data_IF_995548584378
#
_entry.id   IF_995548584378
#
_cell.length_a   1.000
_cell.length_b   1.000
_cell.length_c   1.000
_cell.angle_alpha   90.00
_cell.angle_beta   90.00
_cell.angle_gamma   90.00
#
_symmetry.space_group_name_H-M   'P 1'
#
loop_
_entity.id
_entity.type
_entity.pdbx_description
1 polymer ?
#
# COMPACT_ATOMS: atom_id res chain seq x y z
N UNK A 1 -13.67 5.19 -16.87
CA UNK A 1 -14.11 4.70 -15.67
C UNK A 1 -12.71 4.00 -14.97
N UNK A 2 -12.08 4.37 -13.92
CA UNK A 2 -11.47 3.94 -13.16
C UNK A 2 -11.90 2.24 -13.34
N UNK A 3 -10.34 1.53 -13.66
CA UNK A 3 -9.87 -0.50 -13.77
C UNK A 3 -9.10 -0.47 -12.65
N UNK A 4 -9.49 -1.80 -11.90
CA UNK A 4 -8.59 -2.16 -10.80
C UNK A 4 -8.00 -3.55 -11.10
N UNK A 5 -6.58 -4.13 -11.24
CA UNK A 5 -6.19 -5.35 -11.34
C UNK A 5 -6.18 -6.43 -9.95
N UNK A 6 -6.99 -7.53 -9.97
CA UNK A 6 -6.93 -8.38 -8.93
C UNK A 6 -5.94 -8.39 -7.86
N UNK A 7 -4.82 -8.33 -8.29
CA UNK A 7 -3.62 -7.96 -7.10
C UNK A 7 -3.69 -7.37 -6.34
N UNK A 8 -4.40 -6.43 -6.27
CA UNK A 8 -4.99 -5.10 -5.22
C UNK A 8 -6.08 -5.31 -4.73
N UNK A 9 -7.16 -6.39 -4.71
CA UNK A 9 -8.22 -6.56 -3.51
C UNK A 9 -7.56 -6.59 -2.28
N UNK A 10 -6.55 -6.56 -2.25
CA UNK A 10 -5.76 -7.15 -0.71
C UNK A 10 -4.86 -5.80 -0.30
N UNK A 11 -5.01 -4.34 -1.18
CA UNK A 11 -4.40 -3.11 -0.92
C UNK A 11 -5.70 -2.42 0.14
N UNK A 12 -5.28 -1.85 1.38
CA UNK A 12 -5.80 -0.92 2.35
C UNK A 12 -6.52 -0.17 1.69
N UNK A 13 -5.96 0.53 0.67
CA UNK A 13 -6.27 1.80 -0.43
C UNK A 13 -5.89 1.57 -1.69
N UNK A 14 -6.73 0.13 -2.26
CA UNK A 14 -5.96 0.60 -4.35
C UNK A 14 -6.60 1.52 -4.31
N UNK A 15 -5.23 1.56 -6.02
CA UNK A 15 -5.16 2.97 -6.69
C UNK A 15 -5.59 2.35 -8.07
N UNK A 16 -6.10 3.19 -9.36
CA UNK A 16 -6.52 2.07 -10.08
C UNK A 16 -5.57 2.03 -11.44
N UNK A 17 -5.16 0.87 -11.82
CA UNK A 17 -4.36 0.44 -12.43
C UNK A 17 -4.27 1.29 -13.87
N UNK A 18 -5.83 1.71 -13.89
CA UNK A 18 -5.87 2.58 -15.84
C UNK A 18 -7.27 2.85 -15.83
N UNK A 19 -7.95 3.31 -17.31
CA UNK A 19 -9.03 3.50 -17.29
C UNK A 19 -10.08 2.77 -18.63
N UNK A 20 -11.19 2.25 -18.31
CA UNK A 20 -11.72 1.63 -19.07
C UNK A 20 -13.11 2.71 -19.65
N UNK A 21 -13.29 2.43 -20.96
CA UNK A 21 -13.54 3.48 -21.76
C UNK A 21 -15.39 3.41 -21.42
N UNK A 22 -15.96 4.58 -21.38
CA UNK A 22 -17.26 4.30 -20.98
C UNK A 22 -18.11 3.81 -22.01
N UNK A 23 -17.73 3.91 -23.42
CA UNK A 23 -18.56 2.89 -24.28
C UNK A 23 -17.80 2.43 -24.92
N UNK A 24 -17.70 0.97 -24.30
CA UNK A 24 -16.94 -0.22 -24.25
C UNK A 24 -18.06 -1.05 -24.09
N UNK A 25 -18.19 -2.11 -24.78
CA UNK A 25 -19.11 -3.25 -24.75
C UNK A 25 -19.97 -4.15 -24.00
N UNK A 26 -18.35 -4.46 -22.69
CA UNK A 26 -17.99 -4.56 -22.01
C UNK A 26 -19.07 -4.85 -20.79
N UNK A 27 -20.07 -5.88 -20.19
CA UNK A 27 -20.62 -5.09 -19.36
C UNK A 27 -20.29 -4.87 -17.85
N UNK A 28 -20.20 -3.60 -17.98
CA UNK A 28 -19.41 -3.23 -16.53
C UNK A 28 -20.13 -3.28 -15.02
N UNK A 29 -21.47 -3.86 -15.53
CA UNK A 29 -22.17 -4.46 -13.64
C UNK A 29 -21.63 -5.11 -13.16
N UNK A 30 -21.18 -6.25 -14.00
CA UNK A 30 -20.79 -7.43 -13.56
C UNK A 30 -18.95 -7.68 -13.33
N UNK A 31 -18.47 -6.39 -13.43
CA UNK A 31 -17.12 -6.11 -13.11
C UNK A 31 -17.14 -5.25 -11.76
N UNK A 32 -18.54 -4.88 -11.54
CA UNK A 32 -18.65 -3.72 -10.40
C UNK A 32 -18.53 -5.07 -9.04
N UNK A 33 -17.84 -4.66 -8.06
CA UNK A 33 -17.96 -5.47 -6.79
C UNK A 33 -19.45 -4.33 -5.99
N UNK A 34 -19.84 -5.31 -4.76
CA UNK A 34 -20.83 -4.90 -4.02
C UNK A 34 -19.97 -4.98 -2.59
N UNK A 35 -20.65 -4.24 -1.60
CA UNK A 35 -20.49 -4.43 -0.51
C UNK A 35 -21.28 -5.76 0.14
N UNK A 36 -19.70 -6.25 1.65
CA UNK A 36 -20.26 -7.90 2.17
C UNK A 36 -20.29 -8.68 0.73
N UNK A 37 -19.46 -8.62 -0.30
CA UNK A 37 -18.94 -9.76 -1.18
C UNK A 37 -17.77 -10.40 -0.76
N UNK A 38 -17.11 -11.63 -0.97
CA UNK A 38 -15.91 -12.25 -1.34
C UNK A 38 -15.24 -11.49 -2.15
N UNK A 39 -13.96 -11.42 -2.60
CA UNK A 39 -13.13 -11.37 -3.98
C UNK A 39 -12.17 -12.33 -3.89
N UNK A 40 -11.74 -13.11 -4.44
CA UNK A 40 -11.01 -14.25 -4.20
C UNK A 40 -9.94 -13.99 -5.82
N UNK A 41 -8.55 -13.94 -5.72
CA UNK A 41 -8.12 -13.69 -7.53
C UNK A 41 -7.92 -15.73 -7.63
N UNK A 42 -8.25 -15.52 -8.70
CA UNK A 42 -8.65 -16.55 -9.70
C UNK A 42 -7.40 -17.20 -10.93
N UNK A 43 -6.55 -15.98 -11.04
CA UNK A 43 -5.71 -16.40 -12.27
C UNK A 43 -4.22 -16.04 -11.80
N UNK A 44 -3.02 -16.50 -12.27
CA UNK A 44 -1.70 -16.34 -11.82
C UNK A 44 -1.59 -15.96 -10.35
N UNK A 45 -1.22 -15.44 -9.31
CA UNK A 45 -1.81 -15.70 -7.89
C UNK A 45 -3.04 -15.50 -7.41
N UNK A 46 -3.50 -17.13 -7.41
CA UNK A 46 -4.69 -17.36 -7.14
C UNK A 46 -4.55 -17.81 -5.28
N UNK A 47 -6.01 -16.83 -4.86
CA UNK A 47 -6.10 -17.66 -3.68
C UNK A 47 -5.90 -16.39 -2.32
N UNK A 48 -5.32 -15.07 -3.11
CA UNK A 48 -6.09 -14.46 -2.42
C UNK A 48 -7.51 -13.52 -2.27
N UNK A 49 -7.66 -13.41 -0.80
CA UNK A 49 -9.07 -13.22 -0.56
C UNK A 49 -9.30 -12.15 0.18
N UNK A 50 -10.51 -11.30 -0.19
CA UNK A 50 -10.77 -9.96 0.39
C UNK A 50 -11.99 -10.06 0.93
N UNK A 51 -12.36 -9.58 1.75
CA UNK A 51 -13.86 -8.86 2.17
C UNK A 51 -13.98 -7.10 1.73
N UNK A 52 -15.42 -6.88 0.78
CA UNK A 52 -15.88 -5.92 0.34
C UNK A 52 -16.34 -4.71 1.09
N UNK A 53 -15.52 -3.97 1.73
CA UNK A 53 -16.18 -3.02 2.52
C UNK A 53 -16.16 -1.61 1.93
N UNK A 54 -16.91 -0.16 2.20
CA UNK A 54 -17.22 0.60 1.92
C UNK A 54 -15.84 0.97 0.61
N UNK A 55 -14.67 0.57 1.03
CA UNK A 55 -13.68 1.45 0.10
C UNK A 55 -13.24 0.59 -1.05
N UNK A 56 -14.17 -0.54 -1.09
CA UNK A 56 -13.68 -1.34 -2.25
C UNK A 56 -15.53 -1.30 -3.06
N UNK A 57 -16.22 -1.18 -2.35
CA UNK A 57 -17.57 -1.32 -3.17
C UNK A 57 -17.75 -0.45 -4.33
N UNK A 58 -18.25 -0.19 -5.35
CA UNK A 58 -18.54 0.18 -6.46
C UNK A 58 -17.09 0.48 -7.45
N UNK A 59 -15.97 -0.04 -7.00
CA UNK A 59 -14.91 -0.30 -7.87
C UNK A 59 -15.31 -1.77 -9.15
N UNK A 60 -14.45 -1.07 -10.15
CA UNK A 60 -14.73 -2.08 -10.92
C UNK A 60 -13.26 -2.87 -10.83
N UNK A 61 -13.45 -4.27 -10.96
CA UNK A 61 -12.20 -4.69 -11.06
C UNK A 61 -12.18 -5.93 -12.20
N UNK A 62 -11.17 -5.97 -13.08
CA UNK A 62 -11.03 -6.71 -14.06
C UNK A 62 -11.72 -8.68 -14.50
N UNK A 63 -12.07 -8.90 -14.86
CA UNK A 63 -12.62 -10.87 -15.00
C UNK A 63 -11.72 -11.46 -14.09
N UNK A 64 -10.43 -11.66 -13.56
CA UNK A 64 -10.08 -12.32 -13.03
C UNK A 64 -9.88 -12.31 -11.65
N UNK A 65 -11.12 -12.28 -11.59
CA UNK A 65 -11.46 -12.26 -9.97
C UNK A 65 -12.62 -12.95 -9.85
N UNK A 66 -12.69 -13.84 -8.89
CA UNK A 66 -14.16 -14.71 -8.15
C UNK A 66 -15.00 -13.40 -7.43
N UNK A 67 -16.27 -13.62 -7.71
CA UNK A 67 -16.87 -12.20 -6.85
C UNK A 67 -17.82 -13.80 -6.21
N UNK A 68 -18.07 -13.63 -4.90
CA UNK A 68 -18.86 -14.64 -3.80
C UNK A 68 -19.92 -13.79 -3.13
N UNK A 69 -20.81 -13.50 -3.65
CA UNK A 69 -22.47 -13.78 -3.04
C UNK A 69 -22.91 -14.33 -2.10
N UNK A 70 -23.06 -14.60 -0.65
CA UNK A 70 -23.16 -14.93 0.56
C UNK A 70 -24.53 -15.14 0.29
N UNK A 71 -25.12 -16.44 0.35
CA UNK A 71 -26.11 -16.17 0.77
C UNK A 71 -27.27 -15.62 1.59
N UNK A 72 -26.09 -15.73 2.94
CA UNK A 72 -26.47 -15.06 4.34
C UNK A 72 -25.31 -14.01 4.45
N UNK A 73 -25.82 -12.42 4.64
CA UNK A 73 -24.89 -11.37 4.24
C UNK A 73 -24.08 -11.98 5.95
N UNK A 74 -24.90 -11.80 6.76
CA UNK A 74 -23.95 -12.03 8.06
C UNK A 74 -23.35 -13.20 8.70
N UNK A 75 -23.11 -14.65 7.26
CA UNK A 75 -22.74 -15.15 7.71
C UNK A 75 -21.06 -14.75 7.21
N UNK A 76 -20.82 -13.65 5.85
CA UNK A 76 -19.86 -13.52 4.92
C UNK A 76 -18.57 -13.17 5.40
N UNK A 77 -18.92 -12.70 6.53
CA UNK A 77 -17.38 -12.95 7.80
C UNK A 77 -16.68 -14.21 7.73
N UNK A 78 -17.13 -14.56 8.59
CA UNK A 78 -17.01 -15.95 8.60
C UNK A 78 -16.75 -16.92 7.47
N UNK A 79 -17.61 -17.04 6.17
CA UNK A 79 -16.60 -17.79 4.94
C UNK A 79 -15.79 -17.14 4.46
N UNK A 80 -15.30 -15.85 4.28
CA UNK A 80 -13.80 -15.16 4.35
C UNK A 80 -13.19 -15.69 5.15
N UNK A 81 -13.08 -15.86 6.82
CA UNK A 81 -12.50 -15.98 7.42
C UNK A 81 -11.80 -17.71 6.95
N UNK A 82 -12.83 -18.34 7.19
CA UNK A 82 -12.52 -20.20 6.40
C UNK A 82 -11.33 -19.98 5.27
N UNK A 83 -11.91 -19.77 4.17
CA UNK A 83 -11.62 -19.07 3.04
C UNK A 83 -9.74 -18.55 3.01
N UNK A 84 -9.47 -18.03 4.24
CA UNK A 84 -8.73 -16.75 4.40
C UNK A 84 -7.77 -17.99 5.46
N UNK A 85 -7.92 -18.81 5.75
CA UNK A 85 -7.33 -19.66 7.01
C UNK A 85 -6.14 -20.54 6.03
N UNK A 86 -5.32 -21.42 7.23
CA UNK A 86 -4.24 -22.18 6.47
C UNK A 86 -5.12 -22.94 5.79
N UNK A 87 -5.43 -23.86 6.10
CA UNK A 87 -6.85 -25.16 5.88
C UNK A 87 -7.66 -24.72 4.75
N UNK A 88 -8.34 -23.57 4.53
CA UNK A 88 -9.43 -22.90 3.55
C UNK A 88 -8.42 -22.95 2.22
N UNK A 89 -7.89 -21.79 2.67
CA UNK A 89 -6.94 -21.65 1.43
C UNK A 89 -5.68 -22.78 0.51
N UNK A 90 -5.49 -23.82 1.65
CA UNK A 90 -5.10 -25.10 1.17
C UNK A 90 -6.02 -25.79 0.31
N UNK A 91 -7.43 -25.95 0.64
CA UNK A 91 -8.57 -26.69 0.13
C UNK A 91 -8.47 -25.76 -1.11
N UNK A 92 -8.54 -24.98 -1.46
CA UNK A 92 -8.28 -23.65 -2.55
C UNK A 92 -7.41 -24.10 -3.39
N UNK A 93 -6.14 -24.13 -3.41
CA UNK A 93 -5.58 -24.54 -4.17
C UNK A 93 -5.01 -25.65 -4.68
N UNK A 94 -5.72 -26.87 -3.56
CA UNK A 94 -5.98 -28.13 -4.23
C UNK A 94 -6.83 -28.44 -5.27
N UNK A 95 -7.86 -27.18 -6.01
CA UNK A 95 -8.75 -27.46 -6.42
C UNK A 95 -8.19 -26.21 -8.51
N UNK A 96 -7.20 -26.36 -7.65
CA UNK A 96 -6.39 -25.07 -9.23
C UNK A 96 -5.74 -26.49 -10.23
N UNK A 97 -6.07 -25.68 -11.48
CA UNK A 97 -5.57 -26.28 -12.86
C UNK A 97 -4.36 -25.72 -13.09
N UNK A 98 -3.64 -26.11 -14.34
CA UNK A 98 -2.85 -25.52 -15.01
C UNK A 98 -1.44 -25.88 -15.15
N UNK A 99 -0.70 -25.68 -16.32
CA UNK A 99 0.40 -26.04 -15.85
C UNK A 99 1.57 -24.63 -16.20
N UNK A 100 1.25 -23.55 -16.90
CA UNK A 100 1.86 -22.22 -16.93
C UNK A 100 1.20 -21.65 -15.79
N UNK A 101 -0.04 -21.35 -16.10
CA UNK A 101 -0.46 -20.31 -14.99
C UNK A 101 -1.60 -21.42 -14.73
N UNK A 102 -1.97 -20.91 -13.15
CA UNK A 102 -2.91 -21.32 -12.31
C UNK A 102 -4.49 -20.81 -12.75
N UNK A 103 -5.14 -21.66 -12.64
CA UNK A 103 -6.50 -20.98 -12.36
C UNK A 103 -7.53 -21.44 -11.79
N UNK A 104 -8.65 -21.02 -11.11
CA UNK A 104 -9.77 -21.61 -10.28
C UNK A 104 -10.56 -20.81 -11.01
N UNK A 105 -11.74 -21.93 -11.27
CA UNK A 105 -12.86 -21.37 -11.41
C UNK A 105 -13.86 -21.77 -10.69
N UNK A 106 -15.43 -21.11 -10.80
CA UNK A 106 -16.54 -20.85 -9.87
C UNK A 106 -16.99 -22.51 -9.39
N UNK A 107 -16.86 -23.14 -10.79
CA UNK A 107 -17.47 -24.78 -10.25
C UNK A 107 -16.67 -25.75 -9.08
N UNK A 108 -14.83 -24.92 -9.11
CA UNK A 108 -14.66 -25.37 -8.39
C UNK A 108 -14.15 -24.92 -6.99
N UNK A 109 -14.61 -23.82 -6.93
CA UNK A 109 -14.71 -22.72 -5.48
C UNK A 109 -15.88 -23.72 -5.06
N UNK A 110 -17.35 -23.73 -5.65
CA UNK A 110 -18.50 -24.36 -5.25
C UNK A 110 -18.21 -25.95 -4.36
N UNK A 111 -16.46 -26.67 -4.49
CA UNK A 111 -16.65 -27.67 -4.48
C UNK A 111 -15.69 -27.68 -2.77
N UNK A 112 -15.90 -26.55 -2.75
CA UNK A 112 -14.67 -26.25 -1.11
C UNK A 112 -15.49 -26.70 -0.21
N UNK A 113 -15.60 -27.60 0.79
CA UNK A 113 -16.44 -27.85 1.96
C UNK A 113 -16.26 -26.35 2.91
N UNK A 114 -17.43 -25.89 3.15
CA UNK A 114 -17.39 -24.80 4.30
C UNK A 114 -17.51 -25.56 5.78
N UNK A 115 -16.74 -25.35 6.94
CA UNK A 115 -17.35 -26.25 8.03
C UNK A 115 -18.69 -25.76 8.59
N UNK A 116 -19.41 -26.09 9.04
CA UNK A 116 -20.31 -25.70 9.99
C UNK A 116 -19.86 -26.01 11.31
N UNK A 117 -20.51 -24.72 12.09
CA UNK A 117 -20.73 -24.08 13.04
C UNK A 117 -21.78 -23.60 14.05
N UNK A 118 -21.93 -23.30 15.35
CA UNK A 118 -22.77 -23.06 16.01
C UNK A 118 -23.31 -21.34 15.24
N UNK A 119 -24.28 -20.91 15.34
CA UNK A 119 -24.86 -19.53 15.12
C UNK A 119 -24.00 -18.62 15.74
N UNK A 120 -23.66 -18.46 17.04
CA UNK A 120 -23.08 -17.69 17.67
C UNK A 120 -22.02 -17.52 17.43
N UNK A 121 -21.11 -18.36 17.05
CA UNK A 121 -19.64 -18.66 16.62
C UNK A 121 -19.37 -17.82 15.30
N UNK A 122 -20.28 -18.99 14.44
CA UNK A 122 -20.18 -17.74 12.88
C UNK A 122 -20.60 -16.53 13.17
N UNK A 123 -21.54 -16.01 13.98
CA UNK A 123 -21.79 -14.61 14.30
C UNK A 123 -20.75 -13.61 14.68
N UNK A 124 -20.10 -14.08 15.95
CA UNK A 124 -18.67 -14.08 16.61
C UNK A 124 -17.26 -13.64 15.39
N UNK A 125 -17.14 -14.38 14.61
CA UNK A 125 -16.00 -14.45 13.49
C UNK A 125 -16.84 -13.30 13.04
N UNK A 126 -17.80 -13.41 12.05
CA UNK A 126 -18.25 -12.51 11.02
C UNK A 126 -18.65 -11.17 11.65
N UNK A 127 -18.61 -10.31 13.05
CA UNK A 127 -18.68 -9.49 13.39
C UNK A 127 -17.52 -8.88 13.35
N UNK A 128 -16.36 -9.59 14.52
CA UNK A 128 -14.75 -9.07 13.82
C UNK A 128 -14.40 -9.10 12.78
N UNK A 129 -14.89 -9.32 11.65
CA UNK A 129 -14.26 -9.21 10.16
C UNK A 129 -14.87 -8.02 9.93
N UNK A 130 -16.14 -7.69 10.03
CA UNK A 130 -16.55 -6.44 9.33
C UNK A 130 -15.91 -5.38 9.95
N UNK A 131 -16.29 -5.60 11.79
CA UNK A 131 -14.95 -4.42 12.36
C UNK A 131 -14.21 -3.91 12.30
N UNK A 132 -12.95 -5.09 11.60
CA UNK A 132 -11.75 -5.20 10.96
C UNK A 132 -11.81 -4.43 9.41
N UNK A 133 -12.47 -4.56 8.80
CA UNK A 133 -12.63 -3.87 7.62
C UNK A 133 -13.35 -2.46 7.51
N UNK A 134 -14.26 -2.19 8.68
CA UNK A 134 -14.70 -0.61 9.09
C UNK A 134 -13.31 -0.42 9.61
N UNK A 135 -12.66 -0.64 10.65
CA UNK A 135 -10.90 0.42 10.71
C UNK A 135 -10.36 0.69 9.90
N UNK A 136 -10.65 -0.55 8.99
CA UNK A 136 -9.29 0.25 7.22
C UNK A 136 -10.25 1.07 6.68
N UNK A 137 -11.35 1.09 6.70
CA UNK A 137 -11.77 2.49 5.98
C UNK A 137 -12.04 3.29 6.90
N UNK A 138 -12.16 3.28 8.06
CA UNK A 138 -11.68 5.02 9.22
C UNK A 138 -10.27 5.43 8.69
N UNK A 139 -9.54 4.19 8.67
CA UNK A 139 -7.79 4.54 8.72
C UNK A 139 -7.94 5.72 7.24
N UNK A 140 -8.63 4.80 6.27
CA UNK A 140 -8.38 5.61 4.58
C UNK A 140 -9.05 6.92 4.77
N UNK A 141 -10.39 7.04 5.33
CA UNK A 141 -10.90 8.41 5.76
C UNK A 141 -10.10 9.53 6.92
N UNK A 142 -9.23 9.10 7.37
CA UNK A 142 -8.36 9.87 8.41
C UNK A 142 -7.31 10.56 7.28
N UNK A 143 -6.18 9.30 6.51
CA UNK A 143 -5.46 10.09 5.86
C UNK A 143 -6.40 11.08 4.56
N UNK A 144 -7.03 11.14 4.07
CA UNK A 144 -7.80 11.76 3.21
C UNK A 144 -8.30 13.27 4.12
N UNK A 145 -8.50 13.46 5.30
CA UNK A 145 -8.72 14.39 6.17
C UNK A 145 -7.51 15.16 6.21
N UNK A 146 -6.35 13.88 6.57
CA UNK A 146 -4.61 14.51 6.77
C UNK A 146 -4.49 15.07 5.31
N UNK A 147 -4.42 14.77 4.29
CA UNK A 147 -4.07 14.76 3.06
C UNK A 147 -5.28 16.37 2.79
N UNK A 148 -6.52 16.40 3.05
CA UNK A 148 -6.98 17.51 2.19
C UNK A 148 -6.71 18.91 3.13
N UNK A 149 -6.23 18.50 4.26
CA UNK A 149 -5.96 19.63 5.01
C UNK A 149 -4.16 20.21 4.60
N UNK A 150 -3.23 19.55 4.28
CA UNK A 150 -2.11 19.48 3.98
C UNK A 150 -2.38 20.34 2.40
N UNK A 151 -3.20 19.88 1.95
CA UNK A 151 -3.73 20.81 0.62
C UNK A 151 -3.82 21.86 0.60
N UNK A 152 -4.85 22.27 1.64
CA UNK A 152 -5.58 23.86 1.65
C UNK A 152 -4.43 24.32 2.53
N UNK A 153 -4.04 23.75 3.68
CA UNK A 153 -2.84 24.88 4.07
C UNK A 153 -1.90 25.34 3.35
N UNK A 154 -1.15 24.63 2.65
CA UNK A 154 -0.31 24.94 0.92
C UNK A 154 -1.41 25.45 -0.03
N UNK A 155 -2.35 25.49 -0.28
CA UNK A 155 -3.15 25.78 -1.12
C UNK A 155 -2.69 25.64 -3.14
N UNK A 156 -2.72 23.90 -2.68
CA UNK A 156 -1.85 23.38 -3.51
C UNK A 156 -3.08 23.17 -4.68
N UNK A 157 -2.61 23.36 -5.91
CA UNK A 157 -3.99 23.37 -6.65
C UNK A 157 -3.67 21.98 -7.59
N UNK A 158 -4.67 21.35 -8.36
CA UNK A 158 -4.29 20.50 -9.18
C UNK A 158 -2.98 20.26 -9.78
N UNK A 159 -2.52 19.01 -10.12
CA UNK A 159 -0.79 18.61 -10.49
C UNK A 159 -1.06 19.81 -12.06
N UNK A 160 -2.29 19.31 -13.03
CA UNK A 160 -2.18 19.65 -13.97
C UNK A 160 -2.40 21.02 -14.53
N UNK A 161 -2.75 21.85 -13.05
CA UNK A 161 -3.56 23.05 -12.86
C UNK A 161 -1.85 24.09 -12.76
N UNK A 162 -0.82 23.67 -12.86
CA UNK A 162 0.65 24.27 -12.41
C UNK A 162 0.81 24.85 -13.53
N UNK A 163 1.10 26.11 -13.46
CA UNK A 163 1.38 26.87 -15.01
C UNK A 163 2.99 26.59 -15.07
N UNK A 164 3.54 26.05 -16.31
CA UNK A 164 4.63 25.19 -16.23
C UNK A 164 4.91 26.27 -17.85
N UNK A 165 4.84 27.38 -18.13
CA UNK A 165 5.43 27.77 -19.08
C UNK A 165 5.83 27.42 -20.18
N UNK A 166 6.79 26.65 -20.05
CA UNK A 166 8.00 26.48 -20.49
C UNK A 166 7.71 25.24 -21.42
N UNK A 167 6.48 24.48 -21.05
CA UNK A 167 5.94 23.06 -20.96
C UNK A 167 5.00 23.30 -22.40
N UNK A 168 5.15 22.84 -23.67
CA UNK A 168 4.56 22.91 -24.99
C UNK A 168 3.81 21.69 -25.38
N UNK A 169 2.55 21.79 -24.80
CA UNK A 169 1.53 20.67 -24.95
C UNK A 169 1.00 19.74 -26.49
N UNK A 170 1.44 21.10 -27.15
CA UNK A 170 0.84 21.28 -28.99
C UNK A 170 1.41 20.72 -29.35
N UNK A 171 2.60 20.06 -28.78
CA UNK A 171 3.73 19.73 -30.60
C UNK A 171 3.28 18.01 -30.19
N UNK A 172 3.65 16.76 -30.83
CA UNK A 172 4.15 15.53 -31.47
C UNK A 172 4.69 14.92 -29.87
N UNK A 173 6.13 15.92 -29.10
CA UNK A 173 6.88 15.57 -28.12
C UNK A 173 6.60 16.83 -26.90
N UNK A 174 6.78 16.60 -25.79
CA UNK A 174 6.61 17.72 -25.42
C UNK A 174 8.18 18.15 -24.93
N UNK A 175 8.41 19.25 -25.07
CA UNK A 175 9.45 20.13 -24.97
C UNK A 175 9.96 20.99 -24.23
N UNK A 176 10.81 21.23 -23.46
CA UNK A 176 11.05 22.54 -22.92
C UNK A 176 12.80 22.65 -22.94
N UNK A 177 13.42 23.83 -22.21
CA UNK A 177 14.87 24.10 -22.38
C UNK A 177 14.91 24.08 -20.81
N UNK A 178 16.61 23.60 -20.35
CA UNK A 178 16.78 24.17 -19.06
C UNK A 178 18.31 24.87 -19.25
N UNK A 179 18.67 25.83 -18.26
CA UNK A 179 20.09 26.63 -18.77
C UNK A 179 20.92 25.30 -18.51
N UNK A 180 22.38 25.78 -18.92
CA UNK A 180 23.19 25.04 -18.69
C UNK A 180 23.53 24.93 -17.28
N UNK A 181 23.36 25.92 -16.57
CA UNK A 181 24.33 26.71 -14.73
C UNK A 181 23.21 25.96 -14.17
N UNK A 182 21.64 25.05 -14.36
CA UNK A 182 20.75 24.87 -13.91
C UNK A 182 20.88 22.87 -14.09
N UNK A 183 21.83 22.59 -14.59
CA UNK A 183 21.74 21.51 -15.11
C UNK A 183 22.16 20.29 -13.88
N UNK A 184 22.81 20.67 -13.12
CA UNK A 184 23.13 20.23 -11.96
C UNK A 184 23.60 19.04 -11.95
N UNK A 185 25.21 18.96 -13.51
CA UNK A 185 24.93 17.87 -13.57
C UNK A 185 24.90 16.66 -14.15
N UNK A 186 23.50 16.91 -14.03
CA UNK A 186 22.18 16.07 -14.91
C UNK A 186 22.13 16.14 -16.26
N UNK A 187 22.31 15.28 -17.17
CA UNK A 187 21.56 15.05 -18.57
C UNK A 187 20.31 14.71 -18.92
N UNK A 188 19.86 14.05 -17.78
CA UNK A 188 18.33 13.13 -18.11
C UNK A 188 17.38 14.20 -18.21
N UNK A 189 16.26 14.22 -19.21
CA UNK A 189 15.18 15.30 -18.98
C UNK A 189 14.34 14.68 -17.71
N UNK A 190 14.19 13.69 -17.25
CA UNK A 190 13.21 13.01 -16.67
C UNK A 190 13.28 14.11 -15.16
N UNK A 191 15.18 14.59 -14.92
CA UNK A 191 15.28 15.41 -13.61
C UNK A 191 14.99 16.51 -14.26
N UNK A 192 14.71 17.24 -15.07
CA UNK A 192 14.51 18.61 -15.14
C UNK A 192 13.26 19.05 -15.51
N UNK A 193 12.28 18.18 -15.64
CA UNK A 193 10.24 18.18 -16.11
C UNK A 193 9.83 19.86 -15.11
N UNK A 194 9.62 20.60 -16.02
CA UNK A 194 9.08 21.60 -15.29
C UNK A 194 8.57 21.76 -13.90
N UNK A 195 7.58 20.88 -13.91
CA UNK A 195 6.19 20.86 -12.86
C UNK A 195 7.19 20.62 -11.34
N UNK A 196 7.98 20.09 -11.46
CA UNK A 196 8.99 20.42 -9.97
C UNK A 196 8.99 21.57 -9.24
N UNK A 197 9.30 21.88 -10.60
CA UNK A 197 10.29 23.41 -9.91
C UNK A 197 9.30 24.49 -9.46
N UNK A 198 7.58 24.24 -10.37
CA UNK A 198 6.74 25.06 -10.21
C UNK A 198 6.19 24.25 -9.03
N UNK A 199 6.11 23.13 -8.50
CA UNK A 199 5.77 22.90 -7.18
C UNK A 199 6.58 23.64 -6.47
N UNK A 200 8.12 23.34 -6.25
CA UNK A 200 9.08 23.57 -5.07
C UNK A 200 8.70 25.15 -4.66
N UNK A 201 8.74 26.34 -5.80
CA UNK A 201 8.55 27.61 -5.89
C UNK A 201 6.80 27.35 -5.14
N UNK A 202 6.03 27.26 -5.81
CA UNK A 202 4.79 26.67 -4.90
C UNK A 202 4.85 26.80 -3.42
N UNK A 203 5.51 25.91 -2.69
CA UNK A 203 5.62 25.27 -1.80
C UNK A 203 5.98 26.40 -0.73
N UNK A 204 7.61 27.09 -1.49
CA UNK A 204 8.36 28.54 -1.15
C UNK A 204 7.55 29.15 -0.67
N UNK A 205 5.98 29.67 -1.54
CA UNK A 205 5.58 30.53 -0.91
C UNK A 205 4.47 30.67 -0.19
N UNK A 206 3.92 29.19 0.17
CA UNK A 206 3.04 28.85 1.16
C UNK A 206 3.31 28.77 2.12
N UNK A 207 4.47 28.12 2.22
CA UNK A 207 4.94 27.38 3.53
C UNK A 207 5.60 28.19 4.13
N UNK A 208 6.51 27.59 5.41
CA UNK A 208 7.31 28.42 6.47
C UNK A 208 8.83 28.60 5.78
N UNK A 209 8.86 27.46 5.61
CA UNK A 209 10.19 27.12 5.15
C UNK A 209 10.20 25.87 4.58
N UNK A 210 10.80 25.41 2.99
CA UNK A 210 10.99 24.37 2.32
C UNK A 210 12.12 23.54 2.40
N UNK A 211 12.31 22.60 3.56
CA UNK A 211 13.53 22.04 4.14
C UNK A 211 13.83 20.67 2.86
N UNK A 212 14.87 19.61 3.69
CA UNK A 212 14.87 18.69 2.64
C UNK A 212 14.40 17.18 3.87
N UNK A 213 14.17 15.63 3.44
CA UNK A 213 14.07 14.71 4.11
C UNK A 213 15.18 14.40 4.74
N UNK A 214 16.78 14.41 4.48
CA UNK A 214 17.64 14.75 4.88
C UNK A 214 17.86 15.70 6.16
N UNK A 215 17.19 16.74 6.66
CA UNK A 215 17.52 17.92 7.80
C UNK A 215 16.67 16.62 8.52
N UNK A 216 18.34 16.80 9.89
CA UNK A 216 17.68 16.49 10.87
C UNK A 216 16.32 16.68 12.01
N UNK A 217 15.94 18.25 11.70
CA UNK A 217 14.62 17.72 12.00
C UNK A 217 13.34 16.95 11.18
N UNK A 218 13.73 16.57 10.14
CA UNK A 218 12.87 15.81 9.28
C UNK A 218 12.64 14.27 9.73
N UNK A 219 14.23 13.32 9.42
CA UNK A 219 14.39 12.27 9.44
C UNK A 219 15.54 12.31 10.29
N UNK A 220 15.98 11.05 11.39
CA UNK A 220 17.22 10.91 11.68
C UNK A 220 18.38 9.89 10.97
N UNK A 221 18.03 9.04 9.70
CA UNK A 221 19.06 8.45 9.34
C UNK A 221 17.74 8.35 7.84
N UNK A 222 18.09 8.00 6.31
CA UNK A 222 17.17 7.44 5.85
C UNK A 222 18.69 6.49 4.90
N UNK A 223 17.73 4.70 4.47
CA UNK A 223 18.77 3.66 4.95
C UNK A 223 18.07 3.04 3.78
N UNK A 224 19.21 2.49 2.40
CA UNK A 224 19.24 1.77 1.41
C UNK A 224 20.08 0.75 1.85
N UNK A 225 19.40 -0.13 2.25
CA UNK A 225 20.10 -1.85 2.70
C UNK A 225 20.91 -2.20 1.07
N UNK A 226 22.10 -2.50 1.76
CA UNK A 226 22.95 -3.19 0.68
C UNK A 226 22.42 -4.63 0.05
N UNK A 227 22.46 -5.17 -0.78
CA UNK A 227 22.19 -6.94 -0.82
C UNK A 227 23.01 -7.95 -0.46
N UNK A 228 22.28 -8.91 -0.20
CA UNK A 228 22.95 -9.89 0.60
C UNK A 228 22.27 -11.19 0.24
N UNK A 229 22.92 -12.23 0.61
CA UNK A 229 22.49 -13.29 0.07
C UNK A 229 21.87 -13.94 1.10
N UNK A 230 20.27 -13.94 0.43
CA UNK A 230 19.10 -14.60 1.52
C UNK A 230 19.03 -15.66 1.57
N UNK A 231 18.97 -16.23 2.57
CA UNK A 231 18.53 -17.69 3.05
C UNK A 231 17.22 -17.76 4.06
N UNK A 232 16.35 -18.52 3.31
CA UNK A 232 15.18 -18.56 3.89
C UNK A 232 14.62 -19.59 4.69
N UNK A 233 13.77 -19.68 5.30
CA UNK A 233 13.42 -20.65 6.29
C UNK A 233 11.68 -20.51 6.22
N UNK A 234 11.52 -21.66 7.59
CA UNK A 234 9.60 -21.84 7.61
C UNK A 234 9.58 -20.63 8.84
N UNK A 235 8.14 -20.36 8.87
CA UNK A 235 7.22 -19.29 9.94
C UNK A 235 7.82 -19.98 10.96
N UNK A 236 8.27 -19.37 11.82
CA UNK A 236 8.93 -19.17 13.43
C UNK A 236 10.83 -19.99 13.59
N UNK A 237 10.93 -19.45 12.34
CA UNK A 237 12.44 -19.67 12.41
C UNK A 237 13.16 -18.68 12.03
N UNK A 238 12.70 -17.39 11.60
CA UNK A 238 12.96 -16.15 10.76
C UNK A 238 11.85 -15.21 11.11
N UNK A 239 12.68 -13.67 10.31
CA UNK A 239 11.82 -12.85 10.28
C UNK A 239 10.85 -12.14 8.72
N UNK A 240 10.00 -11.78 9.12
CA UNK A 240 9.53 -11.70 7.86
C UNK A 240 10.04 -10.89 6.62
N UNK A 241 10.04 -10.96 5.67
CA UNK A 241 10.69 -9.92 4.56
C UNK A 241 9.58 -9.83 3.90
N UNK A 242 9.21 -8.09 3.80
CA UNK A 242 8.59 -7.67 2.89
C UNK A 242 9.45 -7.08 1.37
N UNK A 243 8.55 -7.07 0.62
CA UNK A 243 8.74 -6.53 -0.81
C UNK A 243 7.57 -5.41 -1.47
N UNK A 244 8.04 -4.89 -2.42
CA UNK A 244 7.55 -3.32 -2.45
C UNK A 244 5.87 -3.26 -2.77
N UNK A 245 5.33 -4.86 -3.28
CA UNK A 245 4.33 -5.02 -3.99
C UNK A 245 3.05 -5.29 -2.19
N UNK A 246 4.09 -5.80 -1.27
CA UNK A 246 3.37 -5.73 -0.04
C UNK A 246 2.84 -4.23 0.72
N UNK A 247 3.51 -3.19 0.51
CA UNK A 247 3.82 -2.01 1.22
C UNK A 247 2.20 -1.73 1.27
N UNK A 248 1.09 -1.79 0.26
CA UNK A 248 -0.47 -1.47 0.45
C UNK A 248 -1.27 -2.20 1.24
N UNK A 249 -0.50 -3.37 1.61
CA UNK A 249 -1.43 -4.52 2.06
C UNK A 249 -1.46 -4.54 3.67
N UNK A 250 -2.50 -4.61 4.40
CA UNK A 250 -2.93 -4.59 5.76
C UNK A 250 -1.60 -5.75 6.61
N UNK A 251 -1.76 -6.83 5.97
CA UNK A 251 -1.20 -8.15 6.26
C UNK A 251 -0.55 -8.23 5.10
N UNK A 252 1.14 -8.70 5.11
CA UNK A 252 1.43 -9.88 4.04
C UNK A 252 0.84 -11.00 3.20
N UNK A 253 0.51 -11.04 2.12
CA UNK A 253 -0.32 -12.37 1.65
C UNK A 253 0.22 -13.18 1.77
N UNK A 254 1.57 -12.85 1.06
CA UNK A 254 2.82 -14.12 1.02
C UNK A 254 3.87 -13.47 1.68
N UNK A 255 3.99 -14.20 2.67
CA UNK A 255 5.38 -14.13 4.21
C UNK A 255 6.60 -15.07 3.51
N UNK A 256 7.55 -14.46 3.36
CA UNK A 256 8.83 -15.18 2.88
C UNK A 256 9.76 -14.90 4.55
N UNK A 257 10.12 -15.72 4.90
CA UNK A 257 11.05 -15.59 6.24
C UNK A 257 12.29 -15.42 6.16
N UNK A 258 13.40 -14.70 6.70
CA UNK A 258 14.72 -15.00 6.84
C UNK A 258 15.34 -15.53 7.73
N UNK A 259 16.41 -16.32 7.89
CA UNK A 259 16.95 -16.82 8.78
C UNK A 259 17.46 -16.38 10.07
N UNK A 260 17.20 -15.99 11.22
CA UNK A 260 17.85 -15.41 12.37
C UNK A 260 19.21 -15.89 12.72
N UNK A 261 19.02 -17.41 12.40
CA UNK A 261 20.53 -18.08 13.02
C UNK A 261 22.00 -17.95 12.24
N UNK A 262 21.11 -17.79 10.74
CA UNK A 262 22.15 -17.02 9.90
C UNK A 262 22.90 -15.83 9.37
N UNK A 263 21.14 -14.89 9.76
CA UNK A 263 21.82 -13.55 9.99
C UNK A 263 21.62 -12.39 10.91
N UNK A 264 21.13 -12.85 11.92
CA UNK A 264 20.90 -11.75 13.20
C UNK A 264 21.46 -10.30 13.35
N UNK A 265 22.33 -10.48 13.04
CA UNK A 265 23.42 -9.14 13.27
C UNK A 265 22.79 -8.22 12.72
N UNK A 266 22.40 -8.59 11.15
CA UNK A 266 22.48 -7.91 10.02
C UNK A 266 20.95 -7.58 10.04
N UNK A 267 20.09 -8.56 10.47
CA UNK A 267 18.78 -8.33 10.58
C UNK A 267 18.53 -7.29 11.66
N UNK A 268 18.85 -7.30 12.89
CA UNK A 268 18.74 -6.59 13.59
C UNK A 268 19.14 -4.64 13.21
N UNK A 269 19.75 -4.31 11.96
CA UNK A 269 20.20 -3.79 11.44
C UNK A 269 19.09 -3.17 10.37
N UNK A 270 18.18 -4.04 9.76
CA UNK A 270 17.60 -4.30 8.78
C UNK A 270 16.21 -3.77 9.26
N UNK A 271 15.80 -4.28 10.66
CA UNK A 271 14.35 -4.34 10.85
C UNK A 271 14.03 -3.34 10.88
N UNK A 272 12.40 -3.14 10.62
CA UNK A 272 11.94 -1.53 10.59
C UNK A 272 10.99 -1.41 12.13
N UNK A 273 10.71 -0.61 11.96
CA UNK A 273 9.89 0.15 14.04
C UNK A 273 9.11 0.54 13.46
N UNK A 274 7.89 0.62 13.90
CA UNK A 274 6.75 1.52 13.88
C UNK A 274 7.06 3.01 13.76
N UNK A 275 6.11 3.68 12.93
CA UNK A 275 6.39 5.18 12.17
C UNK A 275 7.62 5.36 11.44
N UNK A 276 8.34 4.33 10.71
CA UNK A 276 9.41 4.25 10.04
C UNK A 276 8.46 4.42 8.12
N UNK A 277 8.77 5.44 7.70
CA UNK A 277 8.27 5.95 6.40
C UNK A 277 9.23 5.17 5.48
N UNK A 278 8.67 3.94 4.57
CA UNK A 278 9.33 3.12 3.68
C UNK A 278 8.86 3.62 2.17
N UNK A 279 9.81 3.66 0.85
CA UNK A 279 9.78 4.25 -0.45
C UNK A 279 10.48 2.79 -1.01
N UNK A 280 9.14 2.36 -1.95
CA UNK A 280 10.31 1.92 -3.27
C UNK A 280 10.75 2.73 -3.90
N UNK A 281 12.11 1.96 -4.03
CA UNK A 281 13.18 2.21 -4.61
C UNK A 281 13.42 1.89 -6.36
N UNK A 282 12.29 0.52 -6.65
CA UNK A 282 12.68 0.05 -8.09
C UNK A 282 11.31 -0.16 -8.27
N UNK A 283 11.06 -0.54 -10.08
CA UNK A 283 10.01 -1.06 -10.26
C UNK A 283 8.64 0.30 -10.32
N UNK A 284 7.41 -0.19 -9.25
CA UNK A 284 6.85 1.24 -9.17
C UNK A 284 7.58 2.01 -8.01
N UNK A 285 7.99 2.59 -8.63
CA UNK A 285 9.02 3.59 -7.19
C UNK A 285 7.96 4.54 -7.03
N UNK A 286 7.91 4.91 -5.31
CA UNK A 286 6.90 5.84 -4.70
C UNK A 286 5.97 5.19 -4.19
N UNK A 287 5.69 4.27 -4.07
CA UNK A 287 4.81 3.42 -3.22
C UNK A 287 5.25 3.98 -2.04
N UNK A 288 4.74 4.34 -0.66
CA UNK A 288 4.99 4.85 0.62
C UNK A 288 3.85 4.52 1.16
N UNK A 289 4.57 3.74 2.69
CA UNK A 289 3.65 3.36 3.40
C UNK A 289 4.37 4.04 4.73
N UNK A 290 3.46 4.09 6.12
CA UNK A 290 4.34 4.57 6.86
C UNK A 290 3.84 2.56 8.08
N UNK A 291 5.26 2.42 8.93
CA UNK A 291 5.32 0.94 8.98
C UNK A 291 4.17 1.14 10.64
N UNK A 292 3.45 0.00 10.17
CA UNK A 292 2.35 -0.09 11.59
C UNK A 292 2.70 -1.31 12.76
N UNK A 293 2.27 -0.81 14.24
CA UNK A 293 2.91 -1.83 15.10
C UNK A 293 2.81 -3.48 14.88
N UNK A 294 2.31 -3.93 14.04
CA UNK A 294 2.39 -4.75 13.82
C UNK A 294 3.30 -5.70 12.83
N UNK A 295 4.16 -4.49 11.72
CA UNK A 295 5.66 -5.01 11.42
C UNK A 295 6.85 -4.76 12.07
N UNK A 296 6.46 -4.27 13.45
CA UNK A 296 7.43 -4.32 14.10
C UNK A 296 8.55 -5.71 14.11
N UNK A 297 10.17 -4.83 14.08
CA UNK A 297 11.00 -5.96 13.42
C UNK A 297 10.59 -7.06 12.37
N UNK A 298 9.84 -6.24 11.43
CA UNK A 298 10.15 -6.89 9.51
C UNK A 298 11.13 -6.67 9.10
N UNK A 299 11.42 -6.78 8.00
CA UNK A 299 12.75 -6.76 7.08
C UNK A 299 12.26 -6.07 5.72
N UNK A 300 12.49 -4.96 5.31
CA UNK A 300 12.25 -4.40 3.92
C UNK A 300 12.99 -4.81 3.14
N UNK A 301 13.00 -5.38 1.97
CA UNK A 301 13.82 -5.69 0.88
C UNK A 301 14.95 -4.43 0.66
N UNK A 302 15.71 -5.31 -0.25
CA UNK A 302 17.33 -3.96 -0.76
C UNK A 302 16.31 -3.09 -2.43
N UNK A 303 14.85 -3.04 -2.37
CA UNK A 303 14.17 -2.45 -3.10
C UNK A 303 13.43 -1.86 -1.99
N UNK A 304 13.68 -1.03 -1.06
CA UNK A 304 12.62 -0.20 0.04
C UNK A 304 14.21 0.38 0.75
N UNK A 305 13.47 1.99 0.42
CA UNK A 305 14.49 2.73 1.18
C UNK A 305 13.92 2.84 2.48
N UNK A 306 14.28 3.40 3.71
CA UNK A 306 13.58 3.61 4.64
C UNK A 306 13.57 4.69 5.45
N UNK A 307 12.74 5.82 5.41
CA UNK A 307 13.18 7.07 6.37
C UNK A 307 12.57 7.09 7.81
N UNK A 308 13.85 6.94 8.81
CA UNK A 308 13.21 6.93 9.97
C UNK A 308 13.27 8.58 10.24
N UNK A 309 12.19 8.98 10.93
CA UNK A 309 11.65 10.10 11.17
C UNK A 309 12.20 10.61 12.45
N UNK A 310 12.63 11.98 12.27
CA UNK A 310 13.46 12.58 13.45
C UNK A 310 12.27 12.38 14.86
N UNK A 311 11.05 12.55 15.12
CA UNK A 311 10.49 11.63 15.97
C UNK A 311 9.06 11.34 15.54
N UNK A 312 8.20 11.05 16.67
CA UNK A 312 6.62 11.06 16.61
C UNK A 312 5.93 12.30 16.02
N UNK A 313 6.34 13.52 16.29
CA UNK A 313 5.56 14.80 15.77
C UNK A 313 5.66 15.09 14.56
N UNK A 314 6.69 14.28 13.60
CA UNK A 314 6.60 14.75 12.63
C UNK A 314 6.47 13.12 11.48
N UNK A 315 6.32 12.52 12.02
CA UNK A 315 6.65 10.61 11.21
C UNK A 315 5.16 10.88 10.33
N UNK A 316 4.28 10.99 11.04
CA UNK A 316 3.08 11.27 10.58
C UNK A 316 2.89 12.24 9.30
N UNK A 317 3.09 13.54 9.28
CA UNK A 317 2.98 14.83 8.75
C UNK A 317 3.92 14.33 6.75
N UNK A 318 5.30 13.78 7.29
CA UNK A 318 6.59 13.16 7.03
C UNK A 318 5.48 12.42 5.04
N UNK A 319 4.67 11.16 6.06
CA UNK A 319 4.59 10.04 4.91
C UNK A 319 3.18 10.60 4.50
N UNK A 320 2.11 11.52 4.60
CA UNK A 320 1.38 12.23 4.21
C UNK A 320 1.73 13.01 2.84
N UNK A 321 3.17 13.66 3.27
CA UNK A 321 3.35 14.44 1.97
C UNK A 321 3.75 14.09 1.06
N UNK A 322 5.05 12.92 1.44
CA UNK A 322 5.67 11.83 0.33
C UNK A 322 4.80 10.99 -0.55
N UNK A 323 3.43 10.48 0.44
CA UNK A 323 2.30 9.90 0.10
C UNK A 323 1.53 10.68 -1.26
N UNK A 324 1.48 12.36 -1.19
CA UNK A 324 0.56 12.84 -2.05
C UNK A 324 1.40 12.69 -3.05
N UNK A 325 0.57 13.38 -3.94
CA UNK A 325 0.84 13.37 -5.44
C UNK A 325 1.55 14.38 -5.87
N UNK A 326 1.98 15.38 -5.10
CA UNK A 326 2.95 16.48 -5.52
C UNK A 326 4.26 15.77 -4.83
N UNK A 327 4.24 15.18 -3.86
CA UNK A 327 5.65 14.05 -2.88
C UNK A 327 5.63 13.36 -3.98
N UNK A 328 4.76 12.53 -4.55
CA UNK A 328 5.56 11.38 -5.86
C UNK A 328 6.07 12.15 -6.76
N UNK A 329 5.27 13.23 -7.07
CA UNK A 329 6.14 13.60 -8.18
C UNK A 329 8.02 14.66 -8.13
N UNK A 330 7.95 15.05 -6.76
CA UNK A 330 9.34 15.29 -6.49
C UNK A 330 9.88 14.30 -6.01
N UNK A 331 9.07 12.73 -6.00
CA UNK A 331 10.51 11.52 -5.53
C UNK A 331 10.84 11.39 -7.07
N UNK A 332 9.87 10.97 -7.93
CA UNK A 332 10.34 10.48 -9.48
C UNK A 332 10.89 11.52 -10.18
N UNK A 333 11.21 12.85 -9.66
CA UNK A 333 12.51 13.66 -10.82
C UNK A 333 13.80 12.93 -10.41
N UNK A 334 14.02 11.92 -9.28
CA UNK A 334 15.03 11.70 -8.77
C UNK A 334 15.64 10.42 -10.22
N UNK A 335 13.94 9.65 -10.59
CA UNK A 335 14.21 8.28 -11.40
C UNK A 335 15.67 8.46 -11.99
N UNK A 336 16.34 7.44 -12.53
CA UNK A 336 17.44 6.84 -12.93
C UNK A 336 17.51 5.08 -13.67
N UNK A 337 18.43 5.22 -14.56
CA UNK A 337 18.24 3.63 -14.98
C UNK A 337 17.57 3.74 -16.60
N UNK A 338 18.02 2.75 -17.14
CA UNK A 338 17.49 2.06 -18.73
C UNK A 338 16.93 1.00 -18.76
N UNK A 339 16.82 0.12 -17.94
CA UNK A 339 15.75 -1.12 -18.28
C UNK A 339 14.91 -1.24 -16.75
N UNK A 340 15.48 -0.78 -15.70
CA UNK A 340 14.37 -0.39 -14.31
C UNK A 340 14.74 0.76 -14.01
N UNK A 341 13.92 1.47 -13.48
CA UNK A 341 13.92 3.16 -13.29
C UNK A 341 14.25 2.54 -11.47
N UNK A 342 15.20 3.61 -11.29
CA UNK A 342 15.78 3.07 -9.63
C UNK A 342 16.02 4.63 -9.10
N UNK A 343 15.58 4.99 -7.84
CA UNK A 343 15.98 5.87 -7.00
C UNK A 343 17.19 5.00 -6.20
N UNK A 344 17.74 6.35 -4.91
CA UNK A 344 19.32 5.77 -3.82
C UNK A 344 18.56 6.40 -2.88
N UNK A 345 19.24 6.49 -1.44
CA UNK A 345 18.77 7.15 -0.49
C UNK A 345 19.36 8.76 -0.44
N UNK A 346 20.38 9.20 -1.44
CA UNK A 346 21.02 10.42 -1.69
C UNK A 346 19.78 10.99 -2.03
N UNK A 347 19.22 10.33 -3.11
CA UNK A 347 18.06 11.26 -3.56
C UNK A 347 16.86 11.40 -2.71
N UNK A 348 16.81 10.31 -2.21
CA UNK A 348 15.40 10.93 -1.38
C UNK A 348 15.72 11.82 -0.03
N UNK A 349 17.01 11.88 0.27
CA UNK A 349 17.33 12.87 1.23
C UNK A 349 17.23 13.93 0.49
N UNK A 350 17.37 14.34 -0.90
CA UNK A 350 17.32 15.54 -1.56
C UNK A 350 15.62 16.24 -1.63
N UNK A 351 14.84 15.25 -1.24
CA UNK A 351 13.50 15.60 -1.58
C UNK A 351 12.78 16.59 -0.40
N UNK A 352 12.55 17.73 -1.33
CA UNK A 352 12.19 19.03 -0.63
C UNK A 352 10.55 18.32 0.15
N UNK A 353 10.31 19.23 1.47
CA UNK A 353 9.73 18.69 2.56
C UNK A 353 9.36 20.03 3.47
N UNK A 354 7.70 20.77 2.41
CA UNK A 354 7.65 22.00 3.23
C UNK A 354 7.19 21.98 4.89
N UNK A 355 7.50 22.81 5.49
CA UNK A 355 7.49 22.99 7.12
C UNK A 355 6.12 24.17 7.18
N UNK A 356 4.90 23.99 7.54
CA UNK A 356 3.59 24.65 7.62
C UNK A 356 4.03 25.80 8.47
N UNK A 357 3.03 27.08 7.88
CA UNK A 357 3.38 28.32 8.70
C UNK A 357 2.50 27.76 10.31
N UNK A 358 1.28 27.13 9.95
CA UNK A 358 0.82 26.73 10.78
C UNK A 358 0.75 25.44 11.36
N UNK A 359 2.06 25.46 12.73
CA UNK A 359 2.15 24.70 13.57
C UNK A 359 1.19 23.47 14.20
N UNK A 360 0.18 23.92 14.75
CA UNK A 360 -1.29 23.37 14.97
C UNK A 360 -1.78 22.45 13.68
N UNK A 361 -1.71 22.75 12.19
CA UNK A 361 -2.37 22.36 11.44
C UNK A 361 -1.40 21.07 11.15
N UNK A 362 -0.30 21.32 11.15
CA UNK A 362 1.19 20.07 10.75
C UNK A 362 1.22 19.06 11.81
N UNK A 363 1.06 19.75 13.14
CA UNK A 363 0.78 18.65 14.01
C UNK A 363 -1.01 17.86 13.87
N UNK A 364 -1.96 18.37 13.54
CA UNK A 364 -3.34 17.98 13.32
C UNK A 364 -2.91 16.36 12.05
N UNK A 365 -2.50 17.30 11.12
CA UNK A 365 -1.91 16.34 9.82
C UNK A 365 -1.05 14.70 10.21
N UNK A 366 -0.24 15.15 11.35
CA UNK A 366 0.84 14.41 11.51
C UNK A 366 -0.40 13.14 12.59
N UNK A 367 -0.92 13.57 13.67
CA UNK A 367 -2.15 13.03 14.00
C UNK A 367 -2.94 12.60 13.96
N UNK A 368 -3.59 12.78 12.40
CA UNK A 368 -4.26 12.16 11.66
C UNK A 368 -3.94 10.63 11.05
N UNK A 369 -2.88 10.97 10.69
CA UNK A 369 -1.99 9.96 10.08
C UNK A 369 -1.81 8.85 10.56
N UNK A 370 -0.99 9.20 12.35
CA UNK A 370 -0.49 8.40 13.30
C UNK A 370 -1.99 7.46 13.73
N UNK A 371 -3.01 8.07 14.11
CA UNK A 371 -4.01 7.74 14.01
C UNK A 371 -4.91 6.63 13.09
N UNK A 372 -4.48 6.83 12.40
CA UNK A 372 -5.15 5.89 11.09
C UNK A 372 -3.96 5.12 11.01
N UNK A 373 -2.65 4.79 11.00
CA UNK A 373 -1.89 3.90 11.19
C UNK A 373 -2.18 3.05 12.67
N UNK A 374 -3.12 3.36 13.89
CA UNK A 374 -3.01 2.49 15.00
C UNK A 374 -4.66 1.90 14.39
N UNK A 375 -5.77 2.69 14.04
CA UNK A 375 -6.76 1.68 13.35
C UNK A 375 -6.36 0.48 12.15
N UNK A 376 -5.42 0.47 11.55
CA UNK A 376 -4.51 -0.21 10.86
C UNK A 376 -4.21 -1.02 11.78
N UNK A 377 -3.65 -0.93 13.13
CA UNK A 377 -3.12 -2.06 13.66
C UNK A 377 -4.85 -2.74 14.70
N UNK A 378 -5.57 -2.23 14.71
CA UNK A 378 -6.89 -2.58 15.77
C UNK A 378 -7.40 -3.42 14.84
N UNK A 379 -7.21 -2.89 13.21
CA UNK A 379 -8.11 -3.94 12.17
C UNK A 379 -7.13 -4.94 12.13
N UNK A 380 -6.16 -5.37 11.92
CA UNK A 380 -5.16 -6.56 11.79
C UNK A 380 -5.52 -6.92 13.55
N UNK A 381 -5.07 -6.72 14.16
CA UNK A 381 -5.95 -7.59 15.42
C UNK A 381 -6.97 -8.07 15.56
N UNK A 382 -8.24 -7.45 15.19
CA UNK A 382 -9.39 -7.93 15.30
C UNK A 382 -9.40 -9.31 13.74
N UNK A 383 -8.97 -9.01 12.60
CA UNK A 383 -8.77 -9.96 11.87
C UNK A 383 -8.01 -11.71 12.07
N UNK A 384 -7.17 -11.08 12.68
CA UNK A 384 -5.59 -12.33 13.20
C UNK A 384 -6.87 -13.19 14.73
N UNK A 385 -7.90 -12.78 15.31
CA UNK A 385 -8.65 -13.43 16.50
C UNK A 385 -9.74 -13.57 15.94
N UNK A 386 -10.32 -13.41 14.62
CA UNK A 386 -11.36 -14.15 14.14
C UNK A 386 -10.61 -15.31 13.20
N UNK A 387 -9.45 -15.64 12.64
CA UNK A 387 -8.42 -16.61 12.00
C UNK A 387 -8.13 -17.35 12.93
N UNK A 388 -7.77 -16.99 14.49
CA UNK A 388 -7.44 -18.08 15.51
C UNK A 388 -8.91 -18.53 16.21
N UNK A 389 -9.98 -17.89 16.31
CA UNK A 389 -11.48 -18.73 16.70
C UNK A 389 -11.41 -19.76 15.41
N UNK A 390 -11.25 -19.06 13.86
CA UNK A 390 -11.66 -20.28 12.78
C UNK A 390 -11.03 -21.29 13.26
N UNK A 391 -9.34 -21.39 13.28
CA UNK A 391 -8.71 -22.63 13.12
C UNK A 391 -8.67 -23.16 14.64
N UNK A 392 -9.07 -22.75 15.45
CA UNK A 392 -9.01 -23.27 17.21
C UNK A 392 -10.31 -24.04 17.56
N UNK A 393 -11.52 -23.05 17.19
CA UNK A 393 -13.11 -23.07 17.47
C UNK A 393 -13.91 -23.73 16.29
N UNK A 394 -13.47 -24.25 15.29
CA UNK A 394 -14.00 -24.34 13.91
C UNK A 394 -13.50 -25.78 13.48
N UNK A 395 -12.18 -25.58 12.79
CA UNK A 395 -10.96 -26.35 12.32
C UNK A 395 -10.57 -27.65 13.05
N UNK A 396 -10.08 -27.02 14.31
CA UNK A 396 -9.42 -28.14 14.87
C UNK A 396 -10.30 -27.98 16.64
N UNK A 397 -11.38 -28.07 16.42
CA UNK A 397 -12.60 -28.41 17.52
C UNK A 397 -12.69 -29.79 18.01
N UNK A 398 -12.25 -29.75 19.40
CA UNK A 398 -12.01 -31.61 19.42
C UNK A 398 -13.50 -31.96 19.78
N UNK A 399 -14.00 -32.60 19.26
CA UNK A 399 -15.37 -33.30 19.45
C UNK A 399 -15.03 -33.84 20.80
#
# INVERSE_FOLDING_TARGET
MPIYQPSSIVDIKPTPDGYISAKTKTNIGNLRVKENQILMTCSGTIGKVSFVSRTLANKIFSHDLLRIDCRKPDEAGYIYAFLKSKIGNKILLTNSYGAVITHIEPEHLATVPIPDAPTMLKKKIHDLIVRSYELRDESNDLIDQATALLIGELKLPDIDAFDVGLYKKAAPVDTFSVRLSEMSGRLDASYHVPIVDAIIEHLKRYAEEVTTVGDPRISREVILPGRFKRVYVDEGYGRVLIGGKQLSELDPSSKKYLSTAKHDKMLKKLEVHEGTTLITRSGTIGKITIVPKHWEHYIPSDHIIRVIPANKDIAGYLNIFLASDYGKVLITRFTYGSVVDEIDDNHVRQIAIPLLKNHTVQKKINDLALEANEKRYQAYLLEQEALQIMDRDVIYAKK
#
